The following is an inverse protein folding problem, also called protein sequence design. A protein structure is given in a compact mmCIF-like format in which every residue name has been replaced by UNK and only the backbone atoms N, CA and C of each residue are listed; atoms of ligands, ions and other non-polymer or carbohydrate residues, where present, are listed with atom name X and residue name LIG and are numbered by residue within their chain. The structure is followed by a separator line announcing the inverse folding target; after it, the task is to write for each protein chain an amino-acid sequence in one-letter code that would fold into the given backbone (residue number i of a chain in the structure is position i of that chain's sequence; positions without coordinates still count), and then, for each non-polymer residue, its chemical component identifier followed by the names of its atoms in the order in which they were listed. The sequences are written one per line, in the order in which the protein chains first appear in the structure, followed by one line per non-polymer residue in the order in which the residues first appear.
data_IF_157096088566
#
_entry.id   IF_157096088566
#
_cell.length_a   1.000
_cell.length_b   1.000
_cell.length_c   1.000
_cell.angle_alpha   90.00
_cell.angle_beta   90.00
_cell.angle_gamma   90.00
#
_symmetry.space_group_name_H-M   'P 1'
#
loop_
_entity.id
_entity.type
_entity.pdbx_description
1 polymer ?
#
# COMPACT_ATOMS: atom_id res chain seq x y z
N UNK A 1 -39.42 26.83 15.07
CA UNK A 1 -38.69 26.13 15.86
C UNK A 1 -38.25 24.83 15.93
N UNK A 2 -39.69 24.06 15.36
CA UNK A 2 -39.64 22.54 14.81
C UNK A 2 -38.54 22.37 13.84
N UNK A 3 -38.32 22.69 12.96
CA UNK A 3 -37.64 22.76 11.67
C UNK A 3 -36.33 23.31 11.82
N UNK A 4 -36.11 23.98 12.66
CA UNK A 4 -34.71 24.64 13.31
C UNK A 4 -33.97 23.27 14.08
N UNK A 5 -34.43 22.88 15.14
CA UNK A 5 -34.58 21.70 15.47
C UNK A 5 -34.03 20.17 14.84
N UNK A 6 -35.09 20.33 13.82
CA UNK A 6 -34.52 19.01 13.13
C UNK A 6 -33.34 19.18 12.34
N UNK A 7 -32.99 20.45 11.21
CA UNK A 7 -31.79 20.83 11.05
C UNK A 7 -30.22 20.45 11.63
N UNK A 8 -30.77 21.41 12.85
CA UNK A 8 -29.57 21.17 14.23
C UNK A 8 -28.93 19.56 14.72
N UNK A 9 -30.46 19.10 14.34
CA UNK A 9 -30.23 17.68 14.29
C UNK A 9 -29.47 16.61 13.19
N UNK A 10 -29.68 17.14 12.49
CA UNK A 10 -29.37 16.47 11.06
C UNK A 10 -27.71 17.02 10.75
N UNK A 11 -27.24 17.92 11.33
CA UNK A 11 -26.03 18.92 11.38
C UNK A 11 -25.04 18.01 12.64
N UNK A 12 -25.86 18.05 13.69
CA UNK A 12 -24.82 16.61 14.87
C UNK A 12 -24.86 15.61 14.01
N UNK A 13 -25.97 15.15 13.74
CA UNK A 13 -25.88 13.34 13.05
C UNK A 13 -24.31 13.38 12.13
N UNK A 14 -24.63 14.26 11.28
CA UNK A 14 -23.54 14.20 10.26
C UNK A 14 -22.25 14.72 10.27
N UNK A 15 -21.95 15.40 11.66
CA UNK A 15 -20.64 15.63 11.79
C UNK A 15 -20.47 14.02 12.69
N UNK A 16 -21.09 13.34 13.40
CA UNK A 16 -21.13 12.52 14.21
C UNK A 16 -20.42 11.49 13.17
N UNK A 17 -21.32 10.91 12.13
CA UNK A 17 -21.07 10.23 10.88
C UNK A 17 -19.79 11.17 10.18
N UNK A 18 -19.14 11.96 9.79
CA UNK A 18 -18.01 12.39 9.71
C UNK A 18 -17.06 11.67 10.78
N UNK A 19 -16.55 12.11 12.14
CA UNK A 19 -15.42 12.10 13.01
C UNK A 19 -15.79 10.44 13.25
N UNK A 20 -16.73 9.95 13.26
CA UNK A 20 -17.00 8.18 12.91
C UNK A 20 -15.77 8.13 12.16
N UNK A 21 -16.33 8.38 10.74
CA UNK A 21 -15.36 7.96 9.42
C UNK A 21 -13.84 9.04 9.06
N UNK A 22 -13.95 9.92 9.72
CA UNK A 22 -12.37 10.42 10.45
C UNK A 22 -12.01 9.40 11.27
N UNK A 23 -12.33 8.83 12.38
CA UNK A 23 -11.71 7.82 13.20
C UNK A 23 -11.52 6.70 12.76
N UNK A 24 -11.90 6.11 11.42
CA UNK A 24 -11.65 4.84 10.51
C UNK A 24 -10.56 5.16 9.92
N UNK A 25 -10.30 6.28 9.23
CA UNK A 25 -9.59 6.52 8.29
C UNK A 25 -8.17 6.79 8.93
N UNK A 26 -8.20 7.46 10.18
CA UNK A 26 -6.73 7.85 10.50
C UNK A 26 -6.56 6.82 11.67
N UNK A 27 -6.94 5.64 12.12
CA UNK A 27 -6.74 4.75 13.17
C UNK A 27 -6.54 5.13 14.29
N UNK A 28 -7.88 6.15 14.79
CA UNK A 28 -7.16 6.62 16.15
C UNK A 28 -7.59 5.74 17.00
N UNK A 29 -7.05 4.83 17.68
CA UNK A 29 -7.41 3.45 18.78
C UNK A 29 -6.38 4.28 20.04
N UNK A 30 -7.13 4.62 21.01
CA UNK A 30 -6.27 5.12 21.74
C UNK A 30 -6.29 3.46 22.76
N UNK A 31 -5.76 2.75 22.46
CA UNK A 31 -5.18 1.84 23.30
C UNK A 31 -3.67 2.08 24.59
N UNK A 32 -4.17 1.81 25.46
CA UNK A 32 -3.33 2.29 26.98
C UNK A 32 -1.92 2.88 26.79
N UNK A 33 -1.94 4.06 26.93
CA UNK A 33 -0.50 5.02 27.33
C UNK A 33 0.52 4.05 27.84
N UNK A 34 0.51 2.99 28.62
CA UNK A 34 1.52 2.54 29.06
C UNK A 34 1.88 1.00 28.68
N UNK A 35 1.42 0.64 27.79
CA UNK A 35 2.00 -0.17 26.88
C UNK A 35 2.74 0.31 25.77
N UNK A 36 2.59 1.80 25.26
CA UNK A 36 2.85 2.95 24.51
C UNK A 36 4.56 2.98 24.70
N UNK A 37 4.73 3.28 26.50
CA UNK A 37 5.92 3.78 27.08
C UNK A 37 6.64 2.66 27.00
N UNK A 38 6.97 1.55 27.35
CA UNK A 38 7.21 0.13 27.25
C UNK A 38 8.46 -0.21 26.05
N UNK A 39 6.97 0.00 25.06
CA UNK A 39 7.87 -0.21 23.38
C UNK A 39 8.01 1.16 22.40
N UNK A 40 8.12 2.15 22.83
CA UNK A 40 8.97 3.45 22.81
C UNK A 40 10.75 3.29 23.32
N UNK A 41 10.89 2.53 24.53
CA UNK A 41 11.98 2.25 24.87
C UNK A 41 12.60 1.26 23.93
N UNK A 42 12.17 -0.10 23.47
CA UNK A 42 12.56 -1.39 22.70
C UNK A 42 12.76 -0.39 21.66
N UNK A 43 11.69 0.28 21.14
CA UNK A 43 11.80 1.22 19.69
C UNK A 43 13.32 2.22 19.69
N UNK A 44 13.37 2.56 20.67
CA UNK A 44 14.97 3.74 20.85
C UNK A 44 16.38 3.09 20.24
N UNK A 45 15.88 1.82 21.18
CA UNK A 45 17.11 0.51 20.76
C UNK A 45 17.60 0.45 19.73
N UNK A 46 16.42 -0.06 19.07
CA UNK A 46 16.42 -1.01 17.66
C UNK A 46 16.65 0.55 17.24
N UNK A 47 16.33 1.47 16.81
CA UNK A 47 16.69 2.86 16.10
C UNK A 47 18.06 3.49 16.10
N UNK A 48 18.68 2.79 17.39
CA UNK A 48 19.78 3.42 17.41
C UNK A 48 21.15 2.29 16.97
N UNK A 49 20.15 1.22 16.42
CA UNK A 49 21.31 0.01 16.04
C UNK A 49 21.15 0.30 14.56
N UNK A 50 20.85 1.01 13.92
CA UNK A 50 20.55 1.41 12.41
C UNK A 50 22.03 2.16 12.29
N UNK A 51 23.03 1.73 11.88
CA UNK A 51 24.36 2.79 11.38
C UNK A 51 24.01 3.60 10.08
N UNK A 52 24.29 5.09 10.23
CA UNK A 52 24.13 5.91 9.15
C UNK A 52 24.60 5.54 7.87
N UNK A 53 25.08 4.65 7.67
CA UNK A 53 26.12 4.12 6.51
C UNK A 53 24.97 3.08 5.80
N UNK A 54 24.60 2.37 6.33
CA UNK A 54 23.23 1.49 6.11
C UNK A 54 21.90 1.80 5.15
N UNK A 55 21.39 3.45 5.99
CA UNK A 55 20.76 4.14 5.24
C UNK A 55 20.96 4.81 3.96
N UNK A 56 22.55 4.85 3.70
CA UNK A 56 22.29 5.62 2.54
C UNK A 56 22.49 5.00 1.16
N UNK A 57 22.41 3.89 1.23
CA UNK A 57 22.40 2.91 0.14
C UNK A 57 21.89 1.02 0.57
N UNK A 58 20.81 0.96 0.97
CA UNK A 58 20.42 -0.39 1.00
C UNK A 58 20.09 -1.55 0.41
N UNK A 59 20.99 -2.75 0.52
CA UNK A 59 20.96 -3.45 -0.48
C UNK A 59 19.26 -4.27 -0.77
N UNK A 60 18.68 -4.11 0.14
CA UNK A 60 17.32 -4.39 0.53
C UNK A 60 16.06 -3.31 0.31
N UNK A 61 15.04 -3.33 -0.67
CA UNK A 61 14.41 -1.92 -0.20
C UNK A 61 13.23 -2.31 0.51
N UNK A 62 13.06 -3.54 1.01
CA UNK A 62 12.30 -4.09 2.37
C UNK A 62 13.01 -5.33 3.28
N UNK A 63 12.81 -5.09 4.39
CA UNK A 63 13.76 -6.00 5.06
C UNK A 63 12.98 -6.22 6.05
N UNK A 64 12.44 -7.56 6.22
CA UNK A 64 11.54 -8.53 7.82
C UNK A 64 12.34 -9.24 7.76
N UNK A 65 12.73 -9.21 9.52
CA UNK A 65 13.71 -10.05 10.50
C UNK A 65 13.48 -10.32 11.52
N UNK A 66 12.84 -11.64 11.52
CA UNK A 66 12.12 -12.40 13.05
C UNK A 66 10.65 -11.49 13.21
N UNK A 67 9.68 -11.44 12.28
CA UNK A 67 8.67 -10.24 12.43
C UNK A 67 7.45 -11.47 13.12
N UNK A 68 6.73 -10.74 14.28
CA UNK A 68 5.82 -11.65 14.46
C UNK A 68 4.72 -10.47 15.07
N UNK A 69 3.74 -11.13 14.34
CA UNK A 69 2.29 -10.31 15.41
C UNK A 69 0.89 -11.01 15.09
N UNK A 70 0.14 -10.55 15.82
CA UNK A 70 -1.18 -10.84 16.57
C UNK A 70 -2.09 -9.87 16.87
N UNK A 71 -3.48 -9.63 17.10
CA UNK A 71 -4.51 -9.04 17.35
C UNK A 71 -4.55 -8.67 18.66
N UNK A 72 -3.95 -10.16 19.10
CA UNK A 72 -4.09 -10.31 20.70
C UNK A 72 -2.87 -10.94 20.92
N UNK A 73 -2.60 -10.69 22.34
CA UNK A 73 -1.04 -11.84 22.63
C UNK A 73 -0.80 -13.20 22.74
N UNK A 74 -2.20 -13.46 22.93
CA UNK A 74 -2.30 -15.19 22.72
C UNK A 74 -2.89 -15.63 21.50
N UNK A 75 -2.70 -14.67 20.32
CA UNK A 75 -3.53 -15.29 19.05
C UNK A 75 -2.51 -14.49 18.10
N UNK A 76 -1.20 -15.83 17.86
CA UNK A 76 -0.27 -14.64 16.57
C UNK A 76 -0.73 -15.02 15.32
N UNK A 77 -0.56 -13.93 14.42
CA UNK A 77 -1.63 -14.10 12.94
C UNK A 77 -0.09 -14.68 11.91
N UNK A 78 1.42 -13.98 13.00
CA UNK A 78 2.29 -13.87 11.80
C UNK A 78 3.68 -14.30 13.10
N UNK A 79 4.27 -15.17 12.14
CA UNK A 79 5.46 -15.99 12.95
C UNK A 79 6.54 -15.55 12.76
N UNK A 80 7.72 -14.90 13.37
CA UNK A 80 9.13 -15.56 12.40
C UNK A 80 9.27 -15.28 11.12
N UNK A 81 8.44 -13.84 10.76
CA UNK A 81 8.59 -13.88 9.35
C UNK A 81 9.66 -13.21 8.81
N UNK A 82 10.60 -13.67 8.13
CA UNK A 82 12.09 -13.09 7.23
C UNK A 82 11.47 -13.11 5.70
N UNK A 83 11.68 -11.71 5.42
CA UNK A 83 11.57 -11.41 4.26
C UNK A 83 12.51 -10.38 3.56
N UNK A 84 12.80 -10.38 2.73
CA UNK A 84 13.85 -9.61 1.36
C UNK A 84 13.16 -9.34 0.41
N UNK A 85 13.28 -8.21 0.03
CA UNK A 85 12.81 -7.76 -1.11
C UNK A 85 14.15 -6.55 -2.27
N UNK A 86 14.71 -7.25 -2.38
CA UNK A 86 15.78 -6.62 -3.35
C UNK A 86 15.60 -5.06 -3.50
N UNK A 87 16.31 -3.82 -4.40
CA UNK A 87 16.28 -3.07 -5.34
C UNK A 87 15.66 -3.33 -6.75
N UNK A 88 14.56 -3.18 -7.57
CA UNK A 88 13.97 -3.35 -8.57
C UNK A 88 13.45 -5.16 -8.60
N UNK A 89 13.51 -5.69 -7.40
CA UNK A 89 12.72 -7.50 -7.55
C UNK A 89 11.34 -6.99 -7.13
N UNK A 90 10.58 -7.77 -8.29
CA UNK A 90 9.20 -8.26 -8.12
C UNK A 90 8.74 -9.75 -7.28
N UNK A 91 8.40 -9.55 -5.73
CA UNK A 91 7.96 -10.33 -5.15
C UNK A 91 6.80 -10.88 -4.92
N UNK A 92 6.17 -12.31 -5.31
CA UNK A 92 4.78 -13.06 -5.01
C UNK A 92 5.40 -13.08 -4.01
N UNK A 93 3.95 -12.91 -3.25
CA UNK A 93 3.35 -13.22 -1.74
C UNK A 93 1.85 -14.37 -1.79
N UNK A 94 2.38 -15.46 -1.81
CA UNK A 94 0.94 -16.69 -1.96
C UNK A 94 0.57 -17.08 -0.59
N UNK A 95 -0.38 -17.64 -0.86
CA UNK A 95 -1.04 -18.49 0.40
C UNK A 95 -2.68 -18.23 0.24
N UNK A 96 -3.32 -18.79 1.65
CA UNK A 96 -4.77 -19.15 1.01
C UNK A 96 -5.02 -17.74 2.08
N UNK A 97 -6.80 -17.60 1.95
CA UNK A 97 -7.56 -16.86 2.68
C UNK A 97 -6.74 -16.79 4.14
N UNK A 98 -6.32 -15.99 4.95
CA UNK A 98 -6.47 -15.66 6.30
C UNK A 98 -5.56 -16.34 6.39
N UNK A 99 -4.30 -16.31 5.56
CA UNK A 99 -2.96 -16.75 5.84
C UNK A 99 -2.16 -15.50 6.40
N UNK A 100 -2.23 -14.35 6.75
CA UNK A 100 -1.49 -13.55 7.25
C UNK A 100 -1.41 -12.24 5.87
N UNK A 101 -1.82 -12.41 4.91
CA UNK A 101 -0.77 -11.77 3.79
C UNK A 101 -1.30 -9.95 3.92
N UNK A 102 -2.29 -10.02 4.03
CA UNK A 102 -2.77 -8.59 4.12
C UNK A 102 -2.23 -7.84 5.62
N UNK A 103 -1.99 -8.71 6.34
CA UNK A 103 -1.38 -8.41 7.81
C UNK A 103 0.25 -8.16 7.46
N UNK A 104 0.62 -8.72 6.70
CA UNK A 104 2.24 -8.19 6.67
C UNK A 104 2.32 -7.16 5.54
N UNK A 105 1.55 -6.94 4.42
CA UNK A 105 1.13 -5.36 3.95
C UNK A 105 1.32 -4.58 4.81
N UNK A 106 0.01 -4.90 5.86
CA UNK A 106 -0.04 -3.76 6.66
C UNK A 106 1.05 -3.43 7.53
N UNK A 107 1.73 -4.03 8.11
CA UNK A 107 3.10 -4.03 9.08
C UNK A 107 3.79 -3.18 8.33
N UNK A 108 4.40 -3.52 6.94
CA UNK A 108 4.94 -2.90 6.06
C UNK A 108 4.72 -1.56 5.70
N UNK A 109 3.45 -1.44 5.19
CA UNK A 109 2.97 -0.15 5.58
C UNK A 109 2.87 0.83 6.70
N UNK A 110 3.19 0.46 8.03
CA UNK A 110 3.68 1.06 9.23
C UNK A 110 1.97 1.17 9.53
N UNK A 111 0.78 0.79 8.90
CA UNK A 111 -0.82 0.92 9.63
C UNK A 111 -0.45 0.01 10.86
N UNK A 112 0.72 -1.14 11.21
CA UNK A 112 0.56 -2.14 12.10
C UNK A 112 1.67 -2.26 12.62
N UNK A 113 2.09 -2.68 13.99
CA UNK A 113 3.11 -2.42 14.38
C UNK A 113 3.83 -3.71 15.02
N UNK A 114 4.67 -4.58 14.69
CA UNK A 114 4.89 -5.77 14.64
C UNK A 114 5.36 -5.63 16.61
N UNK A 115 4.88 -7.35 17.03
CA UNK A 115 5.19 -7.37 18.02
C UNK A 115 6.84 -7.53 19.02
N UNK A 116 7.60 -8.20 17.60
CA UNK A 116 8.89 -9.01 17.77
C UNK A 116 9.22 -8.78 16.13
N UNK A 117 10.77 -8.84 16.28
CA UNK A 117 11.69 -8.45 15.38
C UNK A 117 11.43 -7.19 14.71
N UNK A 118 12.24 -6.85 13.28
CA UNK A 118 12.04 -5.91 12.56
C UNK A 118 11.55 -5.35 11.55
N UNK A 119 11.17 -4.03 10.81
CA UNK A 119 11.10 -4.53 9.32
C UNK A 119 11.20 -2.79 9.23
N UNK A 120 12.41 -3.07 7.70
CA UNK A 120 12.72 -1.44 7.20
C UNK A 120 12.41 -1.90 5.96
N UNK A 121 11.65 -0.38 5.47
CA UNK A 121 12.10 0.07 3.95
C UNK A 121 12.61 0.98 3.84
N UNK A 122 13.85 0.95 2.87
CA UNK A 122 14.76 1.40 2.26
C UNK A 122 15.87 1.91 3.17
N UNK A 123 16.21 0.77 4.12
CA UNK A 123 17.13 0.55 4.88
C UNK A 123 16.39 2.17 6.64
N UNK A 124 15.35 2.04 6.66
CA UNK A 124 14.46 2.75 7.71
C UNK A 124 13.83 2.38 8.45
N UNK A 125 13.94 2.28 9.52
CA UNK A 125 12.68 1.32 10.66
C UNK A 125 11.14 1.57 10.47
N UNK A 126 10.14 0.76 10.22
CA UNK A 126 9.37 1.13 10.56
C UNK A 126 8.49 0.81 11.29
N UNK A 127 7.40 2.05 11.88
CA UNK A 127 6.71 1.58 13.05
C UNK A 127 5.72 2.15 13.23
N UNK A 128 4.78 1.90 14.34
CA UNK A 128 3.19 2.86 14.14
C UNK A 128 3.39 4.31 14.25
N UNK A 129 2.34 4.78 13.10
CA UNK A 129 2.50 5.97 12.94
C UNK A 129 3.60 6.34 11.98
N UNK A 130 4.45 5.67 12.00
CA UNK A 130 5.53 6.17 10.64
C UNK A 130 5.31 4.89 9.25
N UNK A 131 4.73 6.15 8.63
CA UNK A 131 4.43 5.46 7.53
C UNK A 131 5.46 5.66 6.54
N UNK A 132 5.63 4.84 5.72
CA UNK A 132 6.98 4.77 5.17
C UNK A 132 6.73 5.33 3.86
N UNK A 133 5.71 6.53 3.58
CA UNK A 133 5.47 7.05 2.30
C UNK A 133 6.17 8.33 2.33
N UNK A 134 6.94 8.95 3.40
CA UNK A 134 8.23 9.52 3.34
C UNK A 134 9.32 9.95 2.16
N UNK A 135 9.81 10.78 1.84
CA UNK A 135 10.49 10.88 0.54
C UNK A 135 11.58 10.62 1.17
N UNK A 136 12.74 9.49 0.69
CA UNK A 136 13.81 9.43 -0.26
C UNK A 136 14.65 10.71 -0.15
N UNK A 137 16.29 10.45 0.52
CA UNK A 137 16.78 11.74 0.03
C UNK A 137 16.98 11.61 -1.58
N UNK A 138 16.47 11.14 -2.68
CA UNK A 138 16.40 11.53 -3.90
C UNK A 138 14.92 12.66 -4.08
N UNK A 139 14.42 12.85 -2.93
CA UNK A 139 13.00 13.28 -3.34
C UNK A 139 11.64 12.55 -3.66
N UNK A 140 11.76 10.86 -3.97
CA UNK A 140 11.36 9.71 -4.16
C UNK A 140 10.36 9.34 -3.04
N UNK A 141 9.05 8.98 -2.90
CA UNK A 141 8.72 8.61 -1.54
C UNK A 141 9.43 6.78 -1.39
N UNK A 142 9.19 6.40 -0.60
CA UNK A 142 10.14 5.29 0.39
C UNK A 142 8.92 3.86 -0.38
N UNK A 143 7.65 4.02 0.38
CA UNK A 143 6.87 2.97 0.14
C UNK A 143 5.53 3.62 -0.66
N UNK A 144 4.86 2.82 -1.52
CA UNK A 144 3.69 3.53 -1.57
C UNK A 144 2.43 1.74 -1.55
N UNK A 145 1.50 2.05 -1.17
CA UNK A 145 1.00 0.87 -0.65
C UNK A 145 -0.55 0.99 -1.29
N UNK A 146 -0.80 0.44 -2.49
CA UNK A 146 -2.30 0.05 -3.59
C UNK A 146 -2.92 -0.78 -2.71
N UNK A 147 -4.07 -0.82 -2.09
CA UNK A 147 -4.71 -1.97 -1.61
C UNK A 147 -5.98 -2.23 -2.45
N UNK A 148 -6.43 -3.54 -2.17
CA UNK A 148 -7.65 -3.99 -3.33
C UNK A 148 -8.87 -2.82 -3.46
N UNK A 149 -9.04 -2.38 -2.42
CA UNK A 149 -10.10 -0.77 -2.52
C UNK A 149 -9.71 0.13 -3.42
N UNK A 150 -9.23 0.79 -4.33
CA UNK A 150 -8.99 1.99 -5.03
C UNK A 150 -9.47 3.43 -4.86
N UNK A 151 -9.14 3.90 -4.53
CA UNK A 151 -9.75 5.13 -3.86
C UNK A 151 -9.72 6.50 -4.75
N UNK A 152 -10.88 6.78 -5.27
CA UNK A 152 -11.02 8.66 -6.16
C UNK A 152 -11.15 9.25 -5.04
N UNK A 153 -9.87 10.63 -4.41
CA UNK A 153 -10.02 11.65 -4.14
C UNK A 153 -11.22 12.66 -4.72
N UNK A 154 -11.93 13.57 -3.61
CA UNK A 154 -12.65 14.34 -4.15
C UNK A 154 -12.19 15.42 -4.74
N UNK A 155 -12.56 15.63 -6.40
CA UNK A 155 -12.27 16.49 -7.24
C UNK A 155 -12.16 16.33 -8.51
N UNK A 156 -10.71 17.02 -9.43
CA UNK A 156 -11.07 16.40 -11.01
C UNK A 156 -10.06 15.28 -11.07
N UNK A 157 -9.74 15.02 -12.22
CA UNK A 157 -8.93 13.90 -12.49
C UNK A 157 -7.27 14.12 -12.09
N UNK A 158 -6.69 15.36 -12.55
CA UNK A 158 -5.99 16.07 -12.45
C UNK A 158 -5.46 16.00 -10.49
N UNK A 159 -6.79 16.80 -10.01
CA UNK A 159 -6.65 16.50 -8.76
C UNK A 159 -6.03 15.27 -7.61
N UNK A 160 -6.52 14.46 -8.60
CA UNK A 160 -6.17 12.89 -7.90
C UNK A 160 -5.16 12.50 -8.09
N UNK A 161 -3.95 13.12 -8.74
CA UNK A 161 -2.95 12.81 -9.39
C UNK A 161 -2.19 13.89 -8.19
N UNK A 162 -2.18 15.29 -7.60
CA UNK A 162 -1.94 16.01 -7.49
C UNK A 162 -1.75 16.01 -5.71
N UNK A 163 -2.54 15.23 -5.11
CA UNK A 163 -2.95 14.67 -3.99
C UNK A 163 -1.05 13.49 -3.51
N UNK A 164 -0.62 13.40 -4.90
CA UNK A 164 0.35 12.56 -4.35
C UNK A 164 1.93 12.84 -4.62
N UNK A 165 1.81 13.77 -6.04
CA UNK A 165 2.99 14.66 -6.79
C UNK A 165 2.50 16.12 -6.73
N UNK A 166 2.28 16.78 -5.65
CA UNK A 166 1.62 18.16 -6.14
C UNK A 166 1.50 19.22 -6.80
N UNK A 167 3.32 18.78 -7.04
CA UNK A 167 3.81 19.83 -8.30
C UNK A 167 3.98 19.07 -9.85
N UNK A 168 3.33 17.79 -10.19
CA UNK A 168 3.10 17.19 -11.18
C UNK A 168 2.74 17.82 -12.46
N UNK A 169 2.88 18.16 -13.14
CA UNK A 169 2.13 19.07 -14.56
C UNK A 169 1.35 17.92 -15.35
N UNK A 170 0.32 18.69 -15.93
CA UNK A 170 -0.74 17.58 -16.91
C UNK A 170 -0.07 16.80 -17.44
N UNK A 171 0.99 17.55 -18.37
CA UNK A 171 1.81 16.10 -19.18
C UNK A 171 2.31 15.01 -18.09
N UNK A 172 2.97 14.99 -17.42
CA UNK A 172 3.56 13.98 -16.81
C UNK A 172 2.12 13.15 -15.97
N UNK A 173 1.05 13.58 -15.90
CA UNK A 173 -0.22 12.88 -15.41
C UNK A 173 -0.65 12.18 -16.89
N UNK A 174 -0.33 12.46 -18.09
CA UNK A 174 -1.36 11.82 -19.28
C UNK A 174 -0.02 10.58 -19.28
N UNK A 175 1.56 10.91 -19.08
CA UNK A 175 2.36 10.07 -19.49
C UNK A 175 2.25 9.14 -18.55
N UNK A 176 1.92 9.49 -17.11
CA UNK A 176 1.62 7.65 -16.68
C UNK A 176 0.35 7.24 -16.39
N UNK A 177 -0.51 8.09 -17.04
CA UNK A 177 -2.16 7.11 -17.86
C UNK A 177 -1.54 5.92 -19.18
N UNK A 178 -0.66 7.06 -20.04
CA UNK A 178 -0.51 6.28 -21.33
C UNK A 178 0.92 5.41 -20.52
N UNK A 179 1.14 5.27 -19.85
CA UNK A 179 2.44 4.46 -19.31
C UNK A 179 1.88 2.97 -18.92
N UNK A 180 0.73 3.02 -18.57
CA UNK A 180 -0.02 1.95 -18.16
C UNK A 180 -0.94 1.45 -18.63
N UNK A 181 -1.23 2.13 -19.87
CA UNK A 181 -2.13 1.64 -21.33
C UNK A 181 -3.55 2.33 -20.63
N UNK A 182 -3.50 3.00 -19.83
CA UNK A 182 -5.04 3.60 -19.75
C UNK A 182 -5.37 5.02 -20.60
N UNK A 183 -5.77 4.90 -21.79
CA UNK A 183 -6.85 6.03 -22.80
C UNK A 183 -7.70 5.95 -22.76
N UNK A 184 -8.65 5.44 -21.71
CA UNK A 184 -10.08 6.33 -21.40
C UNK A 184 -9.94 7.81 -20.99
N UNK A 185 -9.29 8.11 -20.13
CA UNK A 185 -8.94 9.40 -20.09
C UNK A 185 -9.06 11.02 -21.06
N UNK A 186 -8.71 9.99 -22.51
CA UNK A 186 -8.94 10.96 -23.39
C UNK A 186 -10.12 11.31 -23.98
N UNK A 187 -11.09 10.51 -23.82
CA UNK A 187 -12.56 10.30 -23.85
C UNK A 187 -13.60 11.33 -22.72
N UNK A 188 -12.73 11.77 -21.96
CA UNK A 188 -13.67 12.14 -20.65
C UNK A 188 -14.19 13.44 -21.26
N UNK A 189 -15.14 14.42 -20.68
CA UNK A 189 -15.47 15.66 -21.40
C UNK A 189 -15.19 16.83 -21.25
N UNK A 190 -14.11 16.79 -20.27
CA UNK A 190 -12.97 18.16 -19.83
C UNK A 190 -11.74 17.48 -19.91
N UNK A 191 -11.20 16.00 -20.41
CA UNK A 191 -10.35 15.71 -19.81
C UNK A 191 -9.59 15.52 -18.21
N UNK A 192 -8.82 16.27 -18.11
CA UNK A 192 -8.16 16.21 -16.71
C UNK A 192 -8.80 16.48 -15.82
N UNK A 193 -9.25 18.07 -16.26
CA UNK A 193 -10.38 18.88 -15.27
C UNK A 193 -11.98 17.86 -15.20
N UNK A 194 -11.97 17.44 -15.57
CA UNK A 194 -13.25 16.07 -15.50
C UNK A 194 -13.34 15.70 -14.15
N UNK A 195 -14.16 16.45 -13.58
CA UNK A 195 -14.64 16.25 -11.88
C UNK A 195 -14.96 14.37 -12.01
N UNK A 196 -14.26 13.53 -11.11
CA UNK A 196 -14.15 12.51 -11.01
C UNK A 196 -14.82 11.42 -10.16
N UNK A 197 -14.97 12.23 -8.99
CA UNK A 197 -15.53 11.90 -7.13
C UNK A 197 -17.11 12.02 -7.51
N UNK A 198 -17.76 11.31 -6.46
CA UNK A 198 -19.06 11.63 -5.93
C UNK A 198 -19.89 10.30 -6.43
N UNK A 199 -21.17 10.11 -5.93
CA UNK A 199 -22.08 9.14 -6.83
C UNK A 199 -22.44 9.18 -8.59
N UNK A 200 -22.15 10.22 -9.11
CA UNK A 200 -22.20 10.69 -10.46
C UNK A 200 -20.84 10.08 -11.32
N UNK A 201 -19.57 9.69 -10.53
CA UNK A 201 -18.19 9.35 -10.99
C UNK A 201 -18.25 8.86 -12.52
N UNK A 202 -17.74 9.39 -13.93
CA UNK A 202 -18.09 8.49 -15.19
C UNK A 202 -16.76 7.54 -14.41
N UNK A 203 -16.26 7.28 -13.71
CA UNK A 203 -15.00 6.36 -14.14
C UNK A 203 -15.55 5.08 -13.30
N UNK A 204 -15.25 3.64 -14.23
CA UNK A 204 -15.61 2.42 -14.34
C UNK A 204 -14.68 2.13 -13.06
N UNK A 205 -14.86 0.95 -12.09
CA UNK A 205 -13.82 0.51 -11.13
C UNK A 205 -12.38 0.00 -11.96
N UNK A 206 -12.60 -0.38 -12.80
CA UNK A 206 -11.25 -0.57 -13.59
C UNK A 206 -10.46 0.58 -13.92
N UNK A 207 -11.46 1.40 -14.13
CA UNK A 207 -10.84 3.05 -14.20
C UNK A 207 -10.01 3.43 -13.18
N UNK A 208 -10.87 3.34 -12.50
CA UNK A 208 -10.10 3.81 -10.74
C UNK A 208 -9.22 3.01 -10.41
N UNK A 209 -8.95 1.48 -10.61
CA UNK A 209 -8.05 0.71 -10.78
C UNK A 209 -6.98 1.22 -11.43
N UNK A 210 -7.05 1.41 -12.47
CA UNK A 210 -5.79 2.09 -13.52
C UNK A 210 -5.41 3.77 -12.94
N UNK A 211 -6.59 4.35 -12.81
CA UNK A 211 -6.01 5.64 -11.86
C UNK A 211 -5.00 5.28 -10.46
N UNK A 212 -5.35 4.57 -9.44
CA UNK A 212 -4.28 4.30 -8.81
C UNK A 212 -3.22 3.60 -8.68
N UNK A 213 -2.74 3.08 -10.20
CA UNK A 213 -1.71 2.35 -10.61
C UNK A 213 -0.86 3.72 -11.28
N UNK A 214 -1.93 4.36 -12.10
CA UNK A 214 -0.65 5.40 -12.82
C UNK A 214 0.14 6.69 -11.60
N UNK A 215 -0.75 6.58 -11.03
CA UNK A 215 -0.44 7.07 -9.53
C UNK A 215 0.84 6.83 -8.77
N UNK A 216 0.69 5.88 -8.78
CA UNK A 216 2.68 4.81 -8.41
C UNK A 216 3.33 5.18 -9.75
N UNK A 217 3.27 5.08 -10.74
CA UNK A 217 4.23 5.43 -11.97
C UNK A 217 4.52 6.76 -11.85
N UNK A 218 3.34 7.76 -11.83
CA UNK A 218 3.91 9.01 -11.54
C UNK A 218 4.59 9.91 -10.26
N UNK A 219 4.54 9.30 -8.90
CA UNK A 219 5.23 9.37 -7.87
C UNK A 219 6.29 8.85 -7.92
N UNK A 220 6.96 7.62 -8.68
CA UNK A 220 7.84 6.76 -8.81
C UNK A 220 8.87 6.49 -7.76
N UNK A 221 7.90 5.69 -6.70
CA UNK A 221 8.41 4.80 -5.61
C UNK A 221 9.51 3.85 -5.30
N UNK A 222 10.44 3.92 -4.80
CA UNK A 222 11.20 3.01 -4.22
C UNK A 222 10.88 1.49 -4.25
N UNK A 223 10.12 1.80 -3.60
CA UNK A 223 8.93 0.18 -3.02
C UNK A 223 7.57 0.62 -3.02
N UNK A 224 6.81 -0.63 -3.64
CA UNK A 224 4.91 -0.57 -3.38
C UNK A 224 5.18 -1.95 -3.12
N UNK A 225 3.62 -2.11 -2.52
CA UNK A 225 2.82 -3.07 -1.97
C UNK A 225 1.56 -3.00 -2.76
N UNK A 226 1.61 -4.28 -3.88
CA UNK A 226 0.20 -4.40 -4.69
C UNK A 226 -0.85 -5.36 -3.83
N UNK A 227 -1.58 -5.20 -3.20
CA UNK A 227 -2.56 -5.91 -2.15
C UNK A 227 -4.00 -6.27 -3.12
N UNK A 228 -3.97 -7.31 -3.60
CA UNK A 228 -5.01 -7.74 -4.61
C UNK A 228 -5.44 -6.45 -5.72
N UNK A 229 -4.27 -5.76 -5.50
CA UNK A 229 -5.03 -4.39 -6.81
C UNK A 229 -5.26 -4.46 -7.63
N UNK A 230 -5.26 -6.03 -8.64
CA UNK A 230 -5.69 -6.04 -10.22
C UNK A 230 -6.76 -6.92 -10.29
N UNK A 231 -7.27 -6.96 -9.03
CA UNK A 231 -8.81 -8.20 -9.09
C UNK A 231 -9.85 -7.62 -9.95
N UNK A 232 -9.59 -6.22 -10.66
CA UNK A 232 -10.95 -5.84 -11.66
C UNK A 232 -10.46 -5.15 -12.97
N UNK A 233 -8.97 -5.86 -12.88
CA UNK A 233 -8.36 -5.43 -14.53
C UNK A 233 -8.60 -6.63 -15.51
N UNK A 234 -9.40 -6.46 -16.54
CA UNK A 234 -8.90 -7.61 -17.57
C UNK A 234 -7.73 -7.94 -17.64
N UNK A 235 -7.20 -9.29 -18.17
CA UNK A 235 -5.87 -9.89 -17.84
C UNK A 235 -4.77 -9.03 -18.63
N UNK A 236 -5.20 -8.34 -19.93
CA UNK A 236 -4.39 -8.13 -20.90
C UNK A 236 -4.05 -6.44 -20.21
N UNK A 237 -4.74 -5.68 -19.88
CA UNK A 237 -4.69 -4.39 -19.23
C UNK A 237 -4.31 -4.57 -17.69
N UNK A 238 -4.15 -5.48 -16.89
CA UNK A 238 -3.52 -5.61 -15.74
C UNK A 238 -1.78 -6.02 -16.16
N UNK A 239 -1.99 -6.87 -17.02
CA UNK A 239 0.03 -6.94 -17.44
C UNK A 239 0.70 -5.96 -18.18
N UNK A 240 0.27 -4.76 -18.72
CA UNK A 240 0.62 -3.92 -19.25
C UNK A 240 0.79 -2.90 -17.98
N UNK A 241 -0.61 -2.31 -17.06
CA UNK A 241 -0.47 -1.47 -16.39
C UNK A 241 0.59 -2.18 -14.92
N UNK A 242 0.87 -3.40 -15.08
CA UNK A 242 1.70 -3.88 -14.20
C UNK A 242 3.05 -3.53 -14.16
N UNK A 243 3.34 -3.98 -15.81
CA UNK A 243 4.62 -4.23 -16.29
C UNK A 243 5.37 -2.22 -15.93
N UNK A 244 4.31 -1.38 -16.02
CA UNK A 244 4.89 0.11 -16.06
C UNK A 244 5.47 0.22 -14.21
N UNK A 245 4.20 -0.26 -13.05
CA UNK A 245 4.62 -0.45 -11.75
C UNK A 245 5.90 -1.01 -11.24
N UNK A 246 6.32 -2.45 -12.18
CA UNK A 246 7.26 -3.47 -11.94
C UNK A 246 8.31 -2.88 -12.08
N UNK A 247 8.74 -1.80 -13.51
CA UNK A 247 9.88 -1.20 -13.83
C UNK A 247 10.46 -0.51 -12.85
N UNK A 248 11.64 -1.06 -12.30
CA UNK A 248 13.19 -0.39 -11.43
C UNK A 248 12.41 -0.21 -10.14
N UNK A 249 11.57 -0.79 -9.78
CA UNK A 249 10.82 -0.68 -8.18
C UNK A 249 11.08 -1.90 -7.57
N UNK A 250 11.25 -1.81 -6.26
CA UNK A 250 10.92 -3.37 -5.41
C UNK A 250 9.62 -3.62 -5.28
N UNK A 251 9.05 -4.67 -6.04
CA UNK A 251 7.28 -5.04 -5.37
C UNK A 251 7.13 -5.89 -4.69
N UNK A 252 6.07 -5.89 -3.90
CA UNK A 252 5.49 -7.26 -3.33
C UNK A 252 4.54 -7.26 -3.67
N UNK A 253 3.62 -8.41 -4.72
CA UNK A 253 2.57 -8.48 -5.35
C UNK A 253 1.48 -9.62 -4.41
N UNK A 254 0.86 -9.22 -3.91
CA UNK A 254 -0.57 -10.01 -3.41
C UNK A 254 -1.42 -10.18 -3.90
N UNK A 255 -1.51 -11.34 -4.23
CA UNK A 255 -2.22 -11.93 -5.30
C UNK A 255 -2.37 -13.32 -5.26
N UNK A 256 -4.11 -13.76 -5.62
CA UNK A 256 -4.50 -15.36 -5.81
C UNK A 256 -4.07 -15.51 -7.25
N UNK A 257 -4.29 -14.75 -8.15
CA UNK A 257 -3.97 -15.03 -9.69
C UNK A 257 -2.94 -15.69 -10.12
N UNK A 258 -2.13 -16.76 -9.94
CA UNK A 258 -1.12 -17.41 -10.63
C UNK A 258 0.05 -16.43 -11.46
N UNK A 259 -1.17 -15.68 -12.64
CA UNK A 259 -0.66 -15.00 -14.46
C UNK A 259 -0.58 -13.36 -13.63
N UNK A 260 -0.72 -13.29 -12.67
CA UNK A 260 -0.27 -11.66 -11.77
C UNK A 260 0.51 -12.43 -11.40
N UNK A 261 0.72 -13.11 -10.54
CA UNK A 261 2.24 -13.78 -9.67
C UNK A 261 3.39 -14.31 -10.45
N UNK A 262 2.92 -14.60 -11.75
CA UNK A 262 4.21 -15.05 -12.33
C UNK A 262 4.52 -13.65 -13.36
N UNK A 263 4.04 -12.39 -13.02
CA UNK A 263 5.47 -11.50 -13.32
C UNK A 263 6.49 -11.26 -12.29
N UNK A 264 6.27 -11.76 -11.14
CA UNK A 264 7.30 -11.75 -10.43
C UNK A 264 8.59 -12.54 -10.55
N UNK A 265 9.56 -11.86 -10.03
CA UNK A 265 10.89 -12.79 -10.44
C UNK A 265 11.22 -14.01 -9.44
N UNK A 266 10.41 -13.98 -8.33
CA UNK A 266 10.48 -15.20 -7.32
C UNK A 266 8.98 -15.02 -6.55
N UNK A 267 8.32 -16.33 -5.78
CA UNK A 267 7.52 -16.17 -4.78
C UNK A 267 7.72 -17.35 -3.64
N UNK A 268 6.84 -16.27 -2.76
CA UNK A 268 7.24 -17.18 -1.12
C UNK A 268 5.49 -17.55 -1.19
N UNK A 269 5.34 -18.85 -0.42
CA UNK A 269 4.39 -19.36 0.14
C UNK A 269 3.95 -18.89 1.66
N UNK A 270 2.79 -18.30 1.87
CA UNK A 270 2.78 -17.79 3.66
C UNK A 270 1.68 -19.09 3.80
N UNK A 271 1.92 -19.89 4.75
CA UNK A 271 0.63 -20.55 5.80
C UNK A 271 0.83 -20.61 6.78
N UNK A 272 -0.66 -20.32 7.69
CA UNK A 272 -0.45 -20.18 8.69
C UNK A 272 0.48 -19.20 9.56
N UNK A 273 0.78 -17.81 8.85
CA UNK A 273 1.50 -17.02 9.41
C UNK A 273 3.15 -17.24 9.59
N UNK A 274 3.53 -18.20 8.64
CA UNK A 274 4.99 -18.67 8.75
C UNK A 274 5.22 -18.79 6.80
N UNK A 275 6.33 -18.55 6.60
CA UNK A 275 6.79 -18.32 5.47
C UNK A 275 7.66 -20.30 5.13
N UNK A 276 7.18 -20.73 4.11
CA UNK A 276 6.94 -22.40 4.38
C UNK A 276 7.86 -22.46 3.16
N UNK A 277 7.55 -21.94 1.59
CA UNK A 277 8.32 -22.46 0.51
C UNK A 277 8.92 -21.00 0.16
N UNK A 278 9.96 -20.54 -0.46
CA UNK A 278 10.06 -19.80 -1.66
C UNK A 278 10.94 -20.41 -2.80
N UNK A 279 10.27 -20.19 -4.17
CA UNK A 279 10.63 -20.24 -4.71
C UNK A 279 10.53 -19.48 -6.33
N UNK A 280 10.73 -20.02 -7.26
CA UNK A 280 9.51 -19.54 -8.78
C UNK A 280 8.46 -19.53 -8.40
N UNK A 281 7.80 -18.35 -9.72
CA UNK A 281 6.24 -18.57 -8.92
C UNK A 281 5.35 -19.70 -9.20
N UNK A 282 5.82 -20.23 -10.42
CA UNK A 282 5.24 -21.93 -11.20
C UNK A 282 5.47 -22.68 -9.87
N UNK A 283 6.74 -22.47 -8.72
CA UNK A 283 7.10 -24.05 -7.87
C UNK A 283 6.11 -23.46 -6.68
N UNK A 284 6.18 -22.18 -6.46
CA UNK A 284 5.51 -22.25 -5.35
C UNK A 284 3.79 -22.18 -5.75
N UNK A 285 2.98 -22.03 -6.66
CA UNK A 285 1.69 -21.87 -6.97
C UNK A 285 1.50 -23.56 -7.25
N UNK A 286 2.04 -24.16 -7.81
CA UNK A 286 1.77 -25.67 -7.97
C UNK A 286 1.99 -26.31 -6.18
N UNK A 287 1.96 -25.81 -5.15
CA UNK A 287 2.00 -25.96 -3.76
C UNK A 287 0.68 -25.65 -2.72
N UNK A 288 -0.18 -24.65 -3.64
CA UNK A 288 -1.21 -24.15 -2.90
C UNK A 288 -2.44 -24.75 -3.43
#
# INVERSE_FOLDING_TARGET
LRTLADMLNHHVSSLRIMLVNMGRVFGVVSLAKKQREARAQHRAEAFAAVSDETVKNPEYAIDCTDVSYGYSPDALVLEGINLKIRRGEALALVGRSGSGKTTLARLIGGSLTALEGTITVMGRPVGHGDFPTDAAADGRPRLLVCTQEAHVFFGTLADNFTVVVPDATIEQMREALDAIGARWWRDLPQGMDTVVSGADSPLTRDQIQQLALARIVLADPHAVILDESTTQLELADATESLSAVLANRAVLIISHDARIASLADRAVLLHEGRIIAEGSPAEIFALT
#
